data_IF_433976970018
#
_entry.id   IF_433976970018
#
_cell.length_a   1.000
_cell.length_b   1.000
_cell.length_c   1.000
_cell.angle_alpha   90.00
_cell.angle_beta   90.00
_cell.angle_gamma   90.00
#
_symmetry.space_group_name_H-M   'P 1'
#
loop_
_entity.id
_entity.type
_entity.pdbx_description
1 polymer ?
#
# COMPACT_ATOMS: atom_id res chain seq x y z
N UNK A 1 -5.01 -22.21 -37.37
CA UNK A 1 -5.88 -22.75 -36.48
C UNK A 1 -5.22 -23.70 -35.81
N UNK A 2 -4.56 -23.16 -34.60
CA UNK A 2 -4.06 -23.49 -33.34
C UNK A 2 -4.81 -22.84 -31.61
N UNK A 3 -5.20 -23.63 -30.74
CA UNK A 3 -5.83 -22.86 -29.91
C UNK A 3 -5.33 -21.76 -29.17
N UNK A 4 -5.89 -20.99 -28.67
CA UNK A 4 -5.85 -20.27 -27.51
C UNK A 4 -5.72 -20.74 -26.59
N UNK A 5 -5.02 -21.29 -25.33
CA UNK A 5 -4.79 -21.81 -24.17
C UNK A 5 -4.98 -20.56 -22.98
N UNK A 6 -6.47 -20.33 -22.27
CA UNK A 6 -6.39 -20.53 -20.83
C UNK A 6 -5.90 -19.28 -19.91
N UNK A 7 -6.90 -18.41 -19.98
CA UNK A 7 -7.43 -17.62 -18.45
C UNK A 7 -6.46 -18.95 -17.46
N UNK A 8 -5.24 -17.83 -17.12
CA UNK A 8 -4.86 -17.89 -15.68
C UNK A 8 -5.81 -17.11 -14.37
N UNK A 9 -7.24 -17.92 -14.21
CA UNK A 9 -7.55 -17.95 -12.83
C UNK A 9 -7.13 -17.16 -11.99
N UNK A 10 -8.12 -15.90 -11.45
CA UNK A 10 -8.06 -15.48 -10.13
C UNK A 10 -7.73 -16.86 -9.46
N UNK A 11 -6.14 -16.44 -8.70
CA UNK A 11 -5.79 -17.20 -7.71
C UNK A 11 -6.64 -16.33 -6.33
N UNK A 12 -7.27 -17.40 -5.56
CA UNK A 12 -7.43 -16.91 -4.35
C UNK A 12 -6.50 -16.40 -3.51
N UNK A 13 -6.13 -15.03 -3.35
CA UNK A 13 -5.64 -14.30 -3.21
C UNK A 13 -5.62 -14.52 -1.37
N UNK A 14 -4.76 -15.54 -0.79
CA UNK A 14 -5.57 -15.85 0.82
C UNK A 14 -4.34 -15.08 1.54
N UNK A 15 -4.86 -14.50 2.25
CA UNK A 15 -3.52 -13.64 3.22
C UNK A 15 -2.50 -14.40 3.54
N UNK A 16 -1.19 -14.50 3.31
CA UNK A 16 -0.64 -15.50 3.08
C UNK A 16 0.51 -14.63 4.63
N UNK A 17 0.59 -15.27 5.62
CA UNK A 17 1.71 -15.38 6.80
C UNK A 17 2.57 -16.09 6.45
N UNK A 18 3.97 -15.40 6.87
CA UNK A 18 5.44 -16.26 6.61
C UNK A 18 5.79 -15.92 8.31
N UNK A 19 6.35 -16.78 9.00
CA UNK A 19 7.00 -17.49 10.09
C UNK A 19 8.66 -17.63 10.28
N UNK A 20 9.46 -16.65 10.34
CA UNK A 20 10.71 -16.99 9.71
C UNK A 20 11.13 -16.91 11.26
N UNK A 21 12.39 -18.04 10.83
CA UNK A 21 12.78 -18.46 12.26
C UNK A 21 12.52 -19.64 13.29
N UNK A 22 12.93 -20.26 14.59
CA UNK A 22 12.68 -21.53 14.90
C UNK A 22 12.84 -21.31 16.24
N UNK A 23 12.27 -19.81 17.03
CA UNK A 23 12.63 -19.65 18.41
C UNK A 23 11.31 -19.60 19.06
N UNK A 24 11.47 -20.07 20.60
CA UNK A 24 10.40 -20.22 21.32
C UNK A 24 9.00 -19.26 21.79
N UNK A 25 9.09 -18.07 21.28
CA UNK A 25 8.11 -17.21 21.14
C UNK A 25 7.73 -17.34 19.74
N UNK A 26 8.20 -17.61 18.80
CA UNK A 26 7.79 -17.94 17.30
C UNK A 26 6.59 -18.86 17.68
N UNK A 27 7.34 -20.31 18.09
CA UNK A 27 6.65 -21.21 18.19
C UNK A 27 5.86 -21.12 19.32
N UNK A 28 5.06 -19.88 19.99
CA UNK A 28 3.98 -19.54 20.81
C UNK A 28 3.11 -19.11 19.71
N UNK A 29 3.37 -18.15 18.91
CA UNK A 29 2.92 -16.93 17.99
C UNK A 29 2.45 -18.76 17.00
N UNK A 30 2.86 -19.26 16.04
CA UNK A 30 2.68 -20.70 15.58
C UNK A 30 1.28 -21.47 16.14
N UNK A 31 1.42 -21.90 17.04
CA UNK A 31 0.93 -22.32 17.85
C UNK A 31 -0.65 -22.03 18.46
N UNK A 32 -0.97 -20.71 18.68
CA UNK A 32 -1.90 -19.88 19.09
C UNK A 32 -2.47 -19.23 17.18
N UNK A 33 -2.15 -19.16 16.46
CA UNK A 33 -2.17 -18.74 15.29
C UNK A 33 -3.24 -20.28 14.56
N UNK A 34 -2.25 -21.31 14.76
CA UNK A 34 -3.60 -22.76 14.59
C UNK A 34 -4.63 -22.83 14.96
N UNK A 35 -4.31 -22.34 16.36
CA UNK A 35 -5.79 -22.51 17.23
C UNK A 35 -6.92 -21.43 16.71
N UNK A 36 -6.69 -20.24 16.29
CA UNK A 36 -7.52 -19.12 15.47
C UNK A 36 -8.16 -19.76 14.02
N UNK A 37 -7.36 -20.56 13.43
CA UNK A 37 -7.71 -21.38 12.04
C UNK A 37 -6.82 -20.91 11.40
N UNK A 38 -5.82 -19.60 11.46
CA UNK A 38 -4.84 -18.97 11.21
C UNK A 38 -4.00 -20.05 10.63
N UNK A 39 -3.74 -20.21 8.92
CA UNK A 39 -2.62 -20.62 8.20
C UNK A 39 -1.34 -19.73 7.98
N UNK A 40 -0.02 -20.54 8.24
CA UNK A 40 1.16 -20.15 8.53
C UNK A 40 2.24 -21.01 8.00
N UNK A 41 2.71 -20.25 6.71
CA UNK A 41 3.64 -21.09 5.91
C UNK A 41 4.97 -20.83 6.57
N UNK A 42 6.21 -22.20 7.00
CA UNK A 42 7.11 -22.02 6.87
C UNK A 42 8.04 -22.08 5.66
N UNK A 43 8.40 -20.77 5.32
CA UNK A 43 9.13 -20.52 3.92
C UNK A 43 10.03 -19.13 3.75
N UNK A 44 10.73 -18.96 2.57
CA UNK A 44 11.32 -17.70 2.30
C UNK A 44 10.20 -16.47 1.62
N UNK A 45 10.34 -15.68 2.26
CA UNK A 45 9.87 -14.17 2.28
C UNK A 45 9.45 -13.73 0.64
N UNK A 46 8.24 -14.03 0.17
CA UNK A 46 7.84 -13.60 -1.31
C UNK A 46 7.08 -11.89 -0.62
N UNK A 47 7.51 -11.03 -2.02
CA UNK A 47 6.95 -10.00 -1.77
C UNK A 47 5.37 -10.14 -1.81
N UNK A 48 4.50 -9.38 -0.69
CA UNK A 48 3.13 -9.22 -0.78
C UNK A 48 3.15 -10.49 0.53
N UNK A 49 3.69 -11.05 1.21
CA UNK A 49 3.39 -11.56 2.34
C UNK A 49 3.37 -11.14 3.61
N UNK A 50 3.12 -11.23 4.40
CA UNK A 50 3.50 -10.96 5.56
C UNK A 50 4.38 -11.11 6.39
N UNK A 51 5.67 -10.80 7.09
CA UNK A 51 6.34 -12.03 7.47
C UNK A 51 6.79 -11.84 8.94
N UNK A 52 6.52 -12.47 10.18
CA UNK A 52 6.66 -12.15 11.32
C UNK A 52 8.33 -12.68 11.36
N UNK A 53 9.22 -12.36 12.04
CA UNK A 53 10.87 -12.46 12.91
C UNK A 53 10.20 -12.23 13.98
N UNK A 54 11.74 -13.26 14.69
CA UNK A 54 11.86 -12.89 16.69
C UNK A 54 12.64 -11.36 16.20
N UNK A 55 12.11 -10.49 17.45
CA UNK A 55 13.23 -9.51 17.68
C UNK A 55 12.75 -7.93 18.01
N UNK A 56 13.35 -6.81 17.33
CA UNK A 56 12.60 -5.30 17.97
C UNK A 56 13.06 -4.86 16.71
N UNK A 57 11.37 -3.97 16.04
CA UNK A 57 11.86 -3.38 14.92
C UNK A 57 12.22 -2.32 14.81
N UNK A 58 13.38 -1.80 13.82
CA UNK A 58 14.16 -0.93 13.84
C UNK A 58 13.50 0.27 13.85
N UNK A 59 14.27 1.58 14.03
CA UNK A 59 13.45 2.45 14.21
C UNK A 59 13.60 3.74 13.18
N UNK A 60 12.63 4.65 12.59
CA UNK A 60 11.38 4.30 13.70
C UNK A 60 10.57 3.23 13.23
N UNK A 61 10.06 2.88 14.86
CA UNK A 61 9.09 2.53 14.82
C UNK A 61 7.75 2.26 15.34
N UNK A 62 6.67 1.71 15.36
CA UNK A 62 5.54 1.39 16.45
C UNK A 62 5.67 0.35 17.38
N UNK A 63 5.76 0.65 18.49
CA UNK A 63 5.55 -0.27 19.60
C UNK A 63 6.62 -1.38 19.51
N UNK A 64 8.05 -1.44 18.91
CA UNK A 64 8.84 -1.84 18.41
C UNK A 64 8.35 -3.80 17.75
N UNK A 65 7.25 -3.06 17.17
CA UNK A 65 6.41 -4.62 16.29
C UNK A 65 6.59 -4.27 14.68
N UNK A 66 6.83 -2.70 14.80
CA UNK A 66 6.29 -2.70 12.95
C UNK A 66 7.28 -1.27 12.47
N UNK A 67 8.13 -1.65 11.67
CA UNK A 67 9.21 -0.45 11.27
C UNK A 67 8.48 0.16 9.96
N UNK A 68 9.19 1.38 9.61
CA UNK A 68 8.23 2.38 8.50
C UNK A 68 9.22 1.81 7.45
N UNK A 69 9.99 1.51 7.56
CA UNK A 69 11.29 1.10 6.31
C UNK A 69 11.41 -0.35 5.77
N UNK A 70 10.52 -1.37 6.51
CA UNK A 70 10.55 -2.62 6.33
C UNK A 70 8.78 -3.06 6.29
N UNK A 71 7.77 -2.52 5.11
CA UNK A 71 6.62 -3.25 4.99
C UNK A 71 6.15 -4.51 5.03
N UNK A 72 5.80 -4.96 5.87
CA UNK A 72 5.24 -6.38 5.15
C UNK A 72 5.78 -7.29 6.33
N UNK A 73 6.80 -6.56 7.07
CA UNK A 73 7.64 -7.28 8.14
C UNK A 73 6.97 -6.69 9.81
N UNK A 74 7.00 -7.92 10.72
CA UNK A 74 6.65 -7.69 12.00
C UNK A 74 7.65 -8.57 12.88
N UNK A 75 8.03 -7.64 13.89
CA UNK A 75 8.65 -8.23 14.84
C UNK A 75 8.22 -8.69 15.77
N UNK A 76 8.37 -9.96 16.09
CA UNK A 76 8.16 -10.66 17.66
C UNK A 76 8.79 -10.54 18.75
N UNK A 77 8.50 -10.43 20.15
CA UNK A 77 9.25 -10.70 21.14
C UNK A 77 8.57 -11.21 22.16
N UNK A 78 8.82 -11.47 23.71
CA UNK A 78 7.97 -11.89 24.31
C UNK A 78 7.06 -11.08 24.94
N UNK A 79 7.07 -9.76 25.03
CA UNK A 79 6.44 -8.89 25.57
C UNK A 79 5.51 -8.34 24.40
N UNK A 80 5.34 -8.67 23.20
CA UNK A 80 4.53 -8.73 22.23
C UNK A 80 3.37 -9.22 21.73
N UNK A 81 4.06 -10.63 21.92
CA UNK A 81 3.61 -11.93 21.46
C UNK A 81 1.68 -11.85 21.15
N UNK A 82 1.22 -11.09 22.60
CA UNK A 82 -0.40 -10.96 22.51
C UNK A 82 -0.78 -10.02 21.36
N UNK A 83 -0.10 -9.04 20.99
CA UNK A 83 0.03 -8.03 20.59
C UNK A 83 -0.21 -8.58 18.92
N UNK A 84 1.16 -8.85 18.14
CA UNK A 84 1.11 -9.43 17.14
C UNK A 84 0.06 -11.18 16.63
N UNK A 85 0.01 -11.82 18.05
CA UNK A 85 -1.37 -12.89 17.82
C UNK A 85 -2.74 -11.76 17.26
N UNK A 86 -3.08 -10.81 17.65
CA UNK A 86 -4.24 -10.12 17.36
C UNK A 86 -4.12 -9.11 16.42
N UNK A 87 -2.63 -8.93 15.96
CA UNK A 87 -2.53 -8.36 14.52
C UNK A 87 -2.83 -9.13 13.55
N UNK A 88 -2.28 -10.24 13.89
CA UNK A 88 -2.25 -11.57 12.51
C UNK A 88 -3.35 -12.05 12.58
N UNK A 89 -4.08 -12.16 13.64
CA UNK A 89 -5.72 -12.55 13.35
C UNK A 89 -6.53 -11.20 12.93
N UNK A 90 -6.12 -9.77 13.14
CA UNK A 90 -6.79 -9.43 12.01
C UNK A 90 -6.23 -9.32 10.70
N UNK A 91 -5.35 -9.41 10.47
CA UNK A 91 -4.82 -9.44 9.10
C UNK A 91 -5.53 -10.65 8.01
N UNK A 92 -5.72 -11.74 8.55
CA UNK A 92 -6.14 -13.21 8.32
C UNK A 92 -7.81 -12.70 8.30
N UNK A 93 -8.47 -12.30 9.24
CA UNK A 93 -9.95 -11.75 9.14
C UNK A 93 -10.54 -10.63 7.94
N UNK A 94 -9.26 -9.80 8.06
CA UNK A 94 -10.14 -8.47 6.61
C UNK A 94 -9.50 -9.16 5.49
N UNK A 95 -8.70 -9.98 5.46
CA UNK A 95 -8.23 -10.62 3.85
C UNK A 95 -7.10 -9.80 3.16
N UNK A 96 -6.25 -9.14 4.14
CA UNK A 96 -5.27 -8.06 3.76
C UNK A 96 -4.31 -8.96 3.24
N UNK A 97 -3.65 -8.39 1.86
CA UNK A 97 -2.20 -8.48 1.57
C UNK A 97 -1.33 -7.93 1.56
N UNK A 98 -1.58 -6.78 2.81
CA UNK A 98 -0.01 -5.75 3.00
C UNK A 98 -0.89 -5.17 4.39
N UNK A 99 0.24 -4.87 5.28
CA UNK A 99 -0.46 -3.91 6.94
C UNK A 99 0.98 -2.67 6.99
N UNK A 100 0.71 -1.98 7.14
CA UNK A 100 1.28 -0.59 7.52
C UNK A 100 1.06 0.41 8.19
N UNK A 101 1.58 0.47 9.57
CA UNK A 101 1.27 1.68 10.83
C UNK A 101 0.91 3.03 9.81
N UNK A 102 0.17 3.94 9.98
CA UNK A 102 -0.77 5.15 9.87
C UNK A 102 0.52 6.50 10.02
N UNK A 103 0.92 6.92 9.03
CA UNK A 103 1.57 8.01 8.66
C UNK A 103 1.42 8.67 10.37
N UNK A 104 0.51 9.46 10.66
CA UNK A 104 0.31 10.22 11.46
C UNK A 104 0.33 9.40 12.84
N UNK A 105 -0.10 8.09 13.30
CA UNK A 105 0.13 7.22 14.25
C UNK A 105 1.94 6.82 14.35
N UNK A 106 2.32 6.55 13.87
CA UNK A 106 3.94 6.55 13.27
C UNK A 106 4.53 7.63 14.12
N UNK A 107 4.08 8.94 13.80
CA UNK A 107 4.58 9.96 13.81
C UNK A 107 4.46 10.32 15.01
N UNK A 108 3.25 10.74 15.63
CA UNK A 108 2.50 11.03 16.97
C UNK A 108 3.67 10.01 17.91
N UNK A 109 3.67 8.82 17.51
CA UNK A 109 4.30 7.52 18.67
C UNK A 109 5.96 7.60 18.54
N UNK A 110 6.46 8.60 17.72
CA UNK A 110 7.94 8.50 17.36
C UNK A 110 8.36 9.97 18.23
N UNK A 111 7.12 11.35 18.33
CA UNK A 111 7.16 12.14 19.12
C UNK A 111 6.97 12.01 20.55
N UNK A 112 6.63 11.22 20.76
CA UNK A 112 5.80 11.43 22.84
C UNK A 112 6.24 9.82 22.88
N UNK A 113 6.61 8.66 22.22
CA UNK A 113 6.51 7.97 22.69
C UNK A 113 7.44 7.33 24.14
N UNK A 114 6.84 6.53 25.03
CA UNK A 114 7.78 6.18 25.92
C UNK A 114 7.42 4.78 26.52
N UNK A 115 8.23 3.84 27.53
CA UNK A 115 8.33 2.69 27.62
C UNK A 115 6.53 2.31 28.58
N UNK A 116 6.15 3.40 28.95
CA UNK A 116 4.97 3.28 29.67
C UNK A 116 3.99 3.44 28.92
N UNK A 117 3.88 4.31 28.28
CA UNK A 117 2.70 4.60 26.57
C UNK A 117 2.55 2.87 26.23
N UNK A 118 3.74 2.55 25.81
CA UNK A 118 3.96 1.17 25.36
C UNK A 118 3.39 0.34 25.73
N UNK A 119 3.57 -0.24 27.01
CA UNK A 119 3.40 -1.09 27.90
C UNK A 119 1.69 -1.18 28.00
N UNK A 120 0.72 0.04 27.39
CA UNK A 120 -0.57 0.41 27.64
C UNK A 120 -0.87 0.06 26.47
N UNK A 121 -0.53 0.44 25.28
CA UNK A 121 -0.98 0.41 24.07
C UNK A 121 -0.99 -1.64 23.80
N UNK A 122 0.14 -1.92 23.77
CA UNK A 122 0.36 -2.98 24.23
C UNK A 122 -0.73 -4.16 24.59
N UNK A 123 -1.41 -3.67 25.77
CA UNK A 123 -2.44 -4.36 26.38
C UNK A 123 -3.53 -4.23 25.34
N UNK A 124 -3.57 -3.85 24.47
CA UNK A 124 -5.26 -3.73 23.65
C UNK A 124 -4.54 -3.55 22.19
N UNK A 125 -4.85 -4.33 21.37
CA UNK A 125 -4.63 -4.02 19.64
C UNK A 125 -5.91 -3.52 19.37
N UNK A 126 -5.22 -2.23 18.59
CA UNK A 126 -6.09 -1.35 18.06
C UNK A 126 -6.03 -1.24 16.23
N UNK A 127 -7.38 -1.84 15.52
CA UNK A 127 -7.27 -1.90 14.10
C UNK A 127 -7.03 -0.63 13.56
N UNK A 128 -7.23 0.53 14.25
CA UNK A 128 -6.92 1.67 13.58
C UNK A 128 -5.69 2.15 13.35
N UNK A 129 -4.84 1.64 13.98
CA UNK A 129 -3.42 2.23 13.94
C UNK A 129 -3.09 2.04 12.90
N UNK A 130 -3.40 1.10 12.16
CA UNK A 130 -2.74 0.38 10.74
C UNK A 130 -3.75 0.76 9.95
N UNK A 131 -3.05 0.87 8.19
CA UNK A 131 -4.10 1.17 7.24
C UNK A 131 -3.35 -0.75 6.66
N UNK A 132 -4.40 -1.53 5.99
CA UNK A 132 -4.84 -2.54 5.61
C UNK A 132 -4.96 -2.90 4.37
N UNK A 133 -3.57 -3.00 3.55
CA UNK A 133 -3.60 -3.35 2.07
C UNK A 133 -4.24 -4.56 2.10
N UNK A 134 -5.44 -4.22 1.67
CA UNK A 134 -6.84 -5.64 1.18
C UNK A 134 -6.21 -5.65 -0.50
N UNK A 135 -7.00 -6.60 -1.08
CA UNK A 135 -6.68 -6.95 -2.71
C UNK A 135 -7.53 -5.77 -3.37
N UNK A 136 -8.23 -4.60 -2.94
CA UNK A 136 -8.56 -3.53 -3.71
C UNK A 136 -7.81 -2.80 -3.40
N UNK A 137 -6.70 -2.46 -2.68
CA UNK A 137 -5.91 -2.07 -2.23
C UNK A 137 -4.20 -1.94 -2.61
N UNK A 138 -4.13 -3.19 -2.73
CA UNK A 138 -2.79 -3.96 -2.92
C UNK A 138 -2.22 -3.30 -4.39
N UNK A 139 -1.53 -2.54 -4.59
CA UNK A 139 -0.25 -2.70 -5.79
C UNK A 139 -0.15 -3.15 -6.74
N UNK A 140 -1.12 -3.07 -8.07
CA UNK A 140 -0.91 -3.74 -8.76
C UNK A 140 -1.55 -2.55 -9.63
N UNK A 141 -0.07 -1.88 -10.55
CA UNK A 141 -0.54 -0.63 -11.65
C UNK A 141 0.10 0.51 -11.09
N UNK A 142 0.62 1.17 -11.16
CA UNK A 142 1.63 2.23 -11.32
C UNK A 142 1.55 1.83 -12.58
N UNK A 143 0.82 3.29 -13.68
CA UNK A 143 0.46 3.11 -14.55
C UNK A 143 1.62 3.82 -15.14
N UNK A 144 2.74 3.97 -16.36
CA UNK A 144 3.47 4.57 -16.40
C UNK A 144 4.01 4.29 -18.00
N UNK A 145 3.08 5.15 -18.45
CA UNK A 145 3.30 4.98 -20.52
C UNK A 145 3.05 6.07 -21.23
N UNK A 146 3.09 6.47 -22.10
CA UNK A 146 3.22 7.46 -22.70
C UNK A 146 1.70 7.50 -23.53
N UNK A 147 0.64 8.51 -22.93
CA UNK A 147 -0.53 8.82 -23.46
C UNK A 147 -0.74 10.28 -24.18
N UNK A 148 -2.18 10.26 -24.80
CA UNK A 148 -2.75 11.43 -25.32
C UNK A 148 -3.18 11.84 -24.37
N UNK A 149 -3.21 13.31 -24.16
CA UNK A 149 -3.13 14.53 -23.07
C UNK A 149 -4.08 15.58 -23.92
N UNK A 150 -5.64 15.64 -23.71
CA UNK A 150 -6.51 17.01 -24.47
C UNK A 150 -6.56 17.40 -23.60
N UNK A 151 -6.39 19.11 -24.15
CA UNK A 151 -6.55 19.98 -23.24
C UNK A 151 -6.91 21.35 -24.04
N UNK A 152 -8.05 22.31 -23.97
CA UNK A 152 -8.66 23.31 -24.66
C UNK A 152 -8.66 22.90 -26.12
N UNK A 153 -8.72 22.17 -26.66
CA UNK A 153 -8.79 21.71 -27.85
C UNK A 153 -7.39 21.16 -28.19
N UNK A 154 -6.46 21.28 -28.00
CA UNK A 154 -5.17 21.12 -28.54
C UNK A 154 -4.87 19.68 -27.54
N UNK A 155 -3.71 18.59 -28.41
CA UNK A 155 -3.33 17.33 -28.26
C UNK A 155 -2.18 17.14 -27.94
N UNK A 156 -1.29 16.35 -26.89
CA UNK A 156 -0.13 16.25 -27.06
C UNK A 156 0.30 14.94 -26.24
N UNK A 157 1.11 14.54 -26.86
CA UNK A 157 2.01 13.15 -26.62
C UNK A 157 2.54 13.62 -25.14
N UNK A 158 2.31 12.78 -23.87
CA UNK A 158 3.28 12.34 -23.01
C UNK A 158 3.47 11.17 -22.17
N UNK A 159 4.18 11.15 -21.38
CA UNK A 159 4.34 10.23 -20.66
C UNK A 159 3.93 10.88 -18.81
N UNK A 160 3.25 9.75 -18.79
CA UNK A 160 2.41 10.02 -17.04
C UNK A 160 3.07 8.77 -16.26
N UNK A 161 3.22 8.93 -14.98
CA UNK A 161 3.44 7.83 -13.91
C UNK A 161 2.74 8.24 -12.82
N UNK A 162 1.19 7.38 -12.50
CA UNK A 162 0.25 7.55 -11.78
C UNK A 162 -0.24 6.10 -11.36
N UNK A 163 -0.66 6.72 -10.14
CA UNK A 163 -1.19 5.64 -9.29
C UNK A 163 -2.84 5.41 -8.02
N UNK A 164 -3.75 4.93 -8.76
CA UNK A 164 -4.54 4.37 -7.65
C UNK A 164 -4.33 5.13 -6.36
N UNK A 165 -5.78 5.06 -5.40
CA UNK A 165 -5.61 4.67 -4.32
C UNK A 165 -7.14 5.17 -3.92
N UNK A 166 -7.72 4.46 -2.80
CA UNK A 166 -8.93 4.77 -2.19
C UNK A 166 -8.69 6.40 -1.30
N UNK A 167 -9.74 7.67 -1.79
CA UNK A 167 -9.81 8.94 -0.75
C UNK A 167 -10.41 8.18 0.42
N UNK A 168 -10.06 8.31 2.19
CA UNK A 168 -10.40 8.10 2.88
C UNK A 168 -11.70 9.45 3.31
N UNK A 169 -11.16 10.70 2.67
CA UNK A 169 -12.07 11.48 2.94
C UNK A 169 -13.77 11.55 2.32
N UNK A 170 -13.90 10.88 1.02
CA UNK A 170 -14.94 10.51 0.51
C UNK A 170 -15.18 9.17 0.46
N UNK A 171 -14.40 8.26 0.42
CA UNK A 171 -14.77 6.88 0.55
C UNK A 171 -14.72 6.30 -1.46
N UNK A 172 -14.24 7.17 -2.17
CA UNK A 172 -14.17 6.91 -3.43
C UNK A 172 -12.73 6.82 -4.06
N UNK A 173 -12.62 5.95 -5.30
CA UNK A 173 -11.30 5.89 -5.97
C UNK A 173 -10.60 6.70 -6.80
N UNK A 174 -9.62 7.33 -6.07
CA UNK A 174 -8.64 8.46 -6.99
C UNK A 174 -7.90 8.06 -7.40
N UNK A 175 -7.02 8.79 -8.41
CA UNK A 175 -5.84 8.51 -8.97
C UNK A 175 -4.59 10.09 -8.89
N UNK A 176 -3.36 9.57 -8.49
CA UNK A 176 -2.52 10.69 -8.51
C UNK A 176 -1.36 10.29 -9.08
N UNK A 177 -0.69 11.05 -9.57
CA UNK A 177 0.49 10.64 -9.98
C UNK A 177 1.19 12.25 -10.60
N UNK A 178 2.35 12.18 -11.67
CA UNK A 178 3.23 13.14 -12.76
C UNK A 178 3.30 12.56 -13.88
N UNK A 179 2.78 13.61 -14.89
CA UNK A 179 3.26 14.04 -16.06
C UNK A 179 4.20 14.83 -16.50
N UNK A 180 5.11 13.66 -17.68
CA UNK A 180 6.45 14.26 -18.32
C UNK A 180 6.13 15.06 -19.43
N UNK A 181 6.94 16.62 -19.80
CA UNK A 181 6.84 16.84 -21.01
C UNK A 181 6.27 18.62 -21.14
N UNK A 182 7.22 19.01 -22.25
CA UNK A 182 7.13 20.90 -22.09
C UNK A 182 5.74 21.25 -22.67
N UNK A 183 5.38 20.20 -23.19
CA UNK A 183 4.19 21.04 -23.55
C UNK A 183 2.90 20.81 -22.05
N UNK A 184 3.09 19.82 -20.78
CA UNK A 184 1.99 19.89 -20.75
C UNK A 184 2.32 20.68 -19.27
N UNK A 185 3.62 20.84 -18.96
CA UNK A 185 4.54 21.98 -18.26
C UNK A 185 3.94 23.99 -18.96
N UNK A 186 3.96 23.58 -20.30
CA UNK A 186 3.49 25.11 -21.17
C UNK A 186 2.04 25.48 -20.86
N UNK A 187 1.12 23.99 -20.80
CA UNK A 187 -0.11 24.27 -20.45
C UNK A 187 -0.64 24.62 -19.05
N UNK A 188 0.51 24.02 -17.93
CA UNK A 188 0.79 24.53 -16.39
C UNK A 188 0.75 26.19 -16.17
N UNK A 189 2.12 26.60 -17.27
CA UNK A 189 2.36 27.78 -16.82
C UNK A 189 1.00 29.09 -17.29
N UNK A 190 0.27 28.23 -18.94
CA UNK A 190 -0.82 28.82 -19.19
C UNK A 190 -2.10 29.22 -18.48
N UNK A 191 -2.18 28.15 -17.00
CA UNK A 191 -3.14 27.87 -16.14
C UNK A 191 -4.49 27.05 -16.84
N UNK A 192 -4.16 26.01 -17.93
CA UNK A 192 -4.64 25.02 -18.02
C UNK A 192 -4.83 24.06 -16.90
N UNK A 193 -5.69 23.95 -16.19
CA UNK A 193 -5.92 22.58 -15.51
C UNK A 193 -6.72 20.96 -15.70
N UNK A 194 -8.01 21.24 -16.29
CA UNK A 194 -8.67 20.12 -16.40
C UNK A 194 -7.97 19.97 -17.82
N UNK A 195 -7.33 18.16 -18.07
CA UNK A 195 -7.09 17.84 -19.00
C UNK A 195 -7.91 16.10 -18.96
N UNK A 196 -7.84 15.44 -20.44
CA UNK A 196 -8.25 14.09 -20.32
C UNK A 196 -6.90 13.49 -21.12
N UNK A 197 -6.96 12.08 -20.46
CA UNK A 197 -6.13 11.36 -20.59
C UNK A 197 -6.55 10.17 -21.59
N UNK A 198 -5.96 9.98 -22.83
CA UNK A 198 -6.49 9.07 -23.67
C UNK A 198 -5.54 8.19 -23.19
N UNK A 199 -5.25 6.76 -22.95
CA UNK A 199 -4.51 5.89 -22.76
C UNK A 199 -3.91 4.85 -24.47
N UNK A 200 -3.27 3.93 -24.76
CA UNK A 200 -3.11 3.27 -26.05
C UNK A 200 -4.38 2.24 -25.77
N UNK A 201 -4.95 2.38 -24.82
CA UNK A 201 -6.21 0.98 -25.42
C UNK A 201 -7.32 2.01 -26.15
N UNK A 202 -7.34 3.46 -25.66
CA UNK A 202 -8.96 4.05 -26.40
C UNK A 202 -9.35 5.01 -24.77
N UNK A 203 -9.21 4.51 -23.34
CA UNK A 203 -9.89 4.62 -22.33
C UNK A 203 -9.43 6.33 -22.27
N UNK A 204 -10.52 6.70 -21.84
CA UNK A 204 -10.48 7.98 -21.24
C UNK A 204 -10.78 8.17 -19.95
N UNK A 205 -9.74 9.01 -18.98
CA UNK A 205 -9.57 9.66 -17.74
C UNK A 205 -10.10 11.02 -17.87
N UNK A 206 -11.04 11.35 -16.99
CA UNK A 206 -11.15 13.23 -16.47
C UNK A 206 -9.76 13.23 -15.65
N UNK A 207 -8.52 14.40 -15.38
CA UNK A 207 -8.14 14.34 -14.72
C UNK A 207 -7.55 16.11 -15.04
N UNK A 208 -6.61 15.98 -13.43
CA UNK A 208 -6.49 18.14 -13.28
C UNK A 208 -4.86 18.00 -12.81
N UNK A 209 -4.20 19.09 -13.37
CA UNK A 209 -2.74 19.52 -13.80
C UNK A 209 -3.22 20.06 -12.45
N UNK A 210 -2.12 19.42 -11.12
CA UNK A 210 -2.12 20.62 -10.04
C UNK A 210 -1.09 21.63 -9.62
N UNK A 211 0.32 20.79 -9.35
CA UNK A 211 1.42 21.54 -9.49
C UNK A 211 2.74 21.31 -10.08
N UNK A 212 3.49 22.58 -9.72
CA UNK A 212 4.62 21.91 -10.55
C UNK A 212 5.59 21.46 -9.41
N UNK A 213 6.14 20.56 -9.57
CA UNK A 213 7.27 19.99 -8.83
C UNK A 213 8.42 20.68 -9.03
N UNK A 214 9.58 20.56 -7.65
CA UNK A 214 11.12 21.13 -7.85
C UNK A 214 12.21 20.95 -9.05
N UNK A 215 11.58 19.94 -9.78
CA UNK A 215 12.18 19.52 -11.04
C UNK A 215 11.40 20.04 -12.59
N UNK A 216 10.62 20.59 -12.62
CA UNK A 216 10.02 21.21 -13.89
C UNK A 216 8.79 20.39 -13.94
N UNK A 217 8.46 18.97 -13.44
CA UNK A 217 7.44 18.02 -14.01
C UNK A 217 5.97 18.45 -13.43
N UNK A 218 4.72 18.31 -14.01
CA UNK A 218 3.74 18.63 -13.70
C UNK A 218 2.63 17.47 -12.91
N UNK A 219 2.29 17.81 -11.71
CA UNK A 219 1.28 16.64 -10.98
C UNK A 219 -0.21 16.70 -11.21
N UNK A 220 -0.48 15.27 -11.58
CA UNK A 220 -1.51 14.84 -12.19
C UNK A 220 -2.88 14.57 -10.90
N UNK A 221 -4.00 14.51 -10.91
CA UNK A 221 -4.66 14.16 -10.17
C UNK A 221 -5.91 13.50 -10.85
N UNK A 222 -6.68 12.37 -10.96
CA UNK A 222 -8.43 12.29 -11.07
C UNK A 222 -8.73 11.46 -10.67
N UNK A 223 -10.35 11.09 -10.57
CA UNK A 223 -11.33 10.58 -10.30
C UNK A 223 -11.89 9.04 -10.51
N UNK A 224 -12.08 8.06 -10.02
CA UNK A 224 -12.44 6.56 -10.32
C UNK A 224 -11.01 5.83 -10.65
N UNK A 225 -11.21 5.33 -11.63
CA UNK A 225 -10.50 4.08 -12.29
C UNK A 225 -9.27 4.97 -12.57
N UNK A 226 -7.54 4.58 -12.03
CA UNK A 226 -6.48 4.76 -13.06
C UNK A 226 -6.60 4.89 -14.50
N UNK A 227 -6.13 5.11 -15.40
CA UNK A 227 -5.76 4.65 -16.19
C UNK A 227 -4.94 3.37 -16.50
N UNK A 228 -5.33 2.31 -17.24
CA UNK A 228 -4.85 1.18 -17.85
C UNK A 228 -4.44 1.02 -19.04
#
# INVERSE_FOLDING_TARGET
MTAISEARSGQDLRPTIAIDGRSGVLDQLRRRASRLGIHVDSGESTRGQLVVVEGVAPQPNYLGVIAQSEPGRIYCSDDTLDYVVALVAEYTASGATGVRVRGPVLNEWAAIGTERKRRRRLRKFDSVDFDWDTGESTDSDVFDETVTLLADGEQVSGRIRVQGYLNPSDGQFHWAGTAYGDDVRRWRDERIRNVEVVTSSGQVCEARLTDVTPWGTVRLVGEGMPPR
#
